data_IF_419697515667
#
_entry.id   IF_419697515667
#
_cell.length_a   1.000
_cell.length_b   1.000
_cell.length_c   1.000
_cell.angle_alpha   90.00
_cell.angle_beta   90.00
_cell.angle_gamma   90.00
#
_symmetry.space_group_name_H-M   'P 1'
#
loop_
_entity.id
_entity.type
_entity.pdbx_description
1 polymer ?
#
# COMPACT_ATOMS: atom_id res chain seq x y z
N UNK A 1 4.82 -17.42 -32.75
CA UNK A 1 6.35 -16.25 -33.21
C UNK A 1 6.37 -15.16 -32.47
N UNK A 2 5.48 -14.08 -32.26
CA UNK A 2 4.78 -13.03 -31.67
C UNK A 2 5.02 -13.15 -30.80
N UNK A 3 4.99 -13.54 -29.37
CA UNK A 3 4.63 -13.98 -27.97
C UNK A 3 6.51 -12.83 -27.31
N UNK A 4 7.15 -14.08 -27.98
CA UNK A 4 8.31 -13.34 -27.63
C UNK A 4 9.01 -11.81 -28.09
N UNK A 5 8.25 -11.10 -29.25
CA UNK A 5 8.59 -10.11 -29.27
C UNK A 5 7.89 -9.06 -27.93
N UNK A 6 7.06 -9.16 -27.20
CA UNK A 6 6.35 -8.35 -26.05
C UNK A 6 7.32 -8.36 -25.38
N UNK A 7 7.84 -9.79 -24.62
CA UNK A 7 8.42 -10.03 -23.82
C UNK A 7 10.11 -9.44 -23.99
N UNK A 8 10.35 -9.62 -25.14
CA UNK A 8 12.03 -9.00 -25.36
C UNK A 8 12.34 -7.32 -25.39
N UNK A 9 10.77 -6.68 -25.92
CA UNK A 9 10.08 -5.35 -25.61
C UNK A 9 10.50 -4.69 -24.20
N UNK A 10 10.31 -5.59 -23.19
CA UNK A 10 9.81 -5.21 -21.89
C UNK A 10 11.26 -5.43 -21.42
N UNK A 11 11.92 -6.58 -21.70
CA UNK A 11 13.17 -6.69 -21.27
C UNK A 11 14.04 -5.21 -21.62
N UNK A 12 14.13 -5.37 -22.98
CA UNK A 12 14.51 -3.61 -23.48
C UNK A 12 14.78 -2.69 -22.88
N UNK A 13 12.71 -1.99 -22.14
CA UNK A 13 12.67 -1.25 -21.51
C UNK A 13 12.92 -0.60 -20.10
N UNK A 14 13.79 -1.30 -19.42
CA UNK A 14 14.32 -1.16 -17.96
C UNK A 14 13.24 -0.94 -17.12
N UNK A 15 11.83 -0.66 -17.67
CA UNK A 15 10.92 -0.60 -16.50
C UNK A 15 10.60 -1.28 -15.58
N UNK A 16 11.10 -1.50 -14.39
CA UNK A 16 10.41 -1.95 -12.91
C UNK A 16 8.88 -2.04 -13.24
N UNK A 17 8.32 -0.95 -13.81
CA UNK A 17 6.67 -1.07 -13.48
C UNK A 17 6.23 -0.55 -15.26
N UNK A 18 4.83 -1.20 -15.76
CA UNK A 18 4.57 -0.94 -16.46
C UNK A 18 2.77 -0.85 -16.15
N UNK A 19 2.14 0.24 -16.98
CA UNK A 19 0.48 -0.03 -16.34
C UNK A 19 -0.02 -0.63 -17.99
N UNK A 20 -1.11 -0.47 -17.41
CA UNK A 20 -1.97 -1.04 -18.65
C UNK A 20 -2.16 -0.29 -19.94
N UNK A 21 -2.29 0.66 -20.11
CA UNK A 21 -2.21 2.05 -21.02
C UNK A 21 -0.84 1.77 -21.90
N UNK A 22 0.24 1.58 -21.18
CA UNK A 22 1.63 1.33 -22.01
C UNK A 22 1.66 -0.07 -22.44
N UNK A 23 1.25 -1.01 -21.88
CA UNK A 23 1.52 -2.83 -22.29
C UNK A 23 0.50 -2.50 -23.77
N UNK A 24 -0.70 -1.84 -23.47
CA UNK A 24 -1.59 -1.89 -24.47
C UNK A 24 -1.30 -0.91 -25.88
N UNK A 25 -0.99 0.09 -25.42
CA UNK A 25 -0.12 0.82 -26.53
C UNK A 25 1.28 -0.06 -27.54
N UNK A 26 1.86 -0.92 -26.22
CA UNK A 26 2.85 -1.65 -27.30
C UNK A 26 2.71 -2.87 -27.79
N UNK A 27 1.57 -3.51 -27.45
CA UNK A 27 0.78 -4.57 -28.14
C UNK A 27 0.08 -4.27 -29.62
N UNK A 28 -0.21 -2.43 -29.29
CA UNK A 28 -0.60 -1.90 -30.57
C UNK A 28 0.42 -1.79 -31.79
N UNK A 29 0.93 -1.26 -31.07
CA UNK A 29 2.43 -1.35 -31.98
C UNK A 29 3.24 -2.59 -32.91
N UNK A 30 3.06 -3.75 -32.07
CA UNK A 30 3.59 -4.76 -32.58
C UNK A 30 2.34 -5.74 -33.13
N UNK A 31 1.26 -5.15 -33.67
CA UNK A 31 0.05 -5.74 -33.97
C UNK A 31 -0.01 -7.00 -33.30
N UNK A 32 -0.22 -6.95 -32.13
CA UNK A 32 -1.03 -8.09 -30.97
C UNK A 32 -1.95 -7.50 -30.54
N UNK A 33 -2.84 -8.76 -29.83
CA UNK A 33 -3.46 -8.55 -29.23
C UNK A 33 -3.77 -8.52 -27.91
N UNK A 34 -3.93 -7.67 -27.12
CA UNK A 34 -3.26 -7.50 -25.45
C UNK A 34 -4.11 -8.17 -24.99
N UNK A 35 -5.32 -8.71 -24.72
CA UNK A 35 -5.83 -9.66 -23.91
C UNK A 35 -4.81 -11.20 -23.67
N UNK A 36 -5.00 -11.38 -25.26
CA UNK A 36 -4.12 -12.78 -25.22
C UNK A 36 -2.63 -12.50 -24.54
N UNK A 37 -1.87 -11.53 -24.46
CA UNK A 37 -0.57 -11.02 -24.37
C UNK A 37 -0.84 -10.86 -22.93
N UNK A 38 -1.75 -10.26 -21.97
CA UNK A 38 -1.58 -9.72 -20.88
C UNK A 38 -1.99 -11.67 -19.93
N UNK A 39 -2.80 -12.12 -20.61
CA UNK A 39 -2.58 -13.61 -19.97
C UNK A 39 -1.40 -14.53 -20.05
N UNK A 40 -0.72 -14.31 -20.97
CA UNK A 40 0.61 -14.76 -21.13
C UNK A 40 1.47 -14.58 -20.33
N UNK A 41 1.78 -13.34 -20.23
CA UNK A 41 2.67 -12.59 -19.63
C UNK A 41 2.51 -12.53 -18.02
N UNK A 42 0.87 -12.45 -17.47
CA UNK A 42 1.18 -12.99 -16.21
C UNK A 42 0.80 -14.40 -15.80
N UNK A 43 0.57 -15.35 -16.71
CA UNK A 43 0.60 -16.75 -16.55
C UNK A 43 1.88 -16.97 -16.38
N UNK A 44 3.11 -16.36 -17.33
CA UNK A 44 4.45 -17.20 -17.24
C UNK A 44 5.26 -16.51 -16.14
N UNK A 45 4.50 -15.47 -15.50
CA UNK A 45 5.46 -14.61 -14.37
C UNK A 45 6.20 -13.63 -14.84
N UNK A 46 6.17 -13.02 -15.88
CA UNK A 46 6.54 -11.85 -16.75
C UNK A 46 6.26 -10.82 -15.83
N UNK A 47 5.01 -10.34 -15.92
CA UNK A 47 4.29 -9.26 -15.07
C UNK A 47 3.10 -9.96 -14.14
N UNK A 48 4.09 -9.43 -12.68
CA UNK A 48 2.79 -9.57 -11.64
C UNK A 48 1.99 -8.50 -11.23
N UNK A 49 0.82 -8.55 -10.79
CA UNK A 49 -0.06 -7.25 -10.97
C UNK A 49 0.10 -7.21 -9.69
N UNK A 50 0.60 -6.12 -9.21
CA UNK A 50 0.16 -4.75 -8.13
C UNK A 50 -1.08 -3.99 -7.78
N UNK A 51 -1.19 -3.53 -8.69
CA UNK A 51 -2.76 -2.87 -8.80
C UNK A 51 -3.09 -3.38 -10.11
N UNK A 52 -4.65 -2.62 -9.62
CA UNK A 52 -5.74 -2.80 -11.16
C UNK A 52 -4.81 -1.75 -12.42
N UNK A 53 -4.37 -2.38 -13.00
CA UNK A 53 -4.03 -1.43 -14.64
C UNK A 53 -2.22 -1.38 -14.44
N UNK A 54 -1.97 -2.03 -13.01
CA UNK A 54 -0.14 -1.46 -12.95
C UNK A 54 0.32 -2.67 -12.48
N UNK A 55 1.64 -3.16 -13.01
CA UNK A 55 1.56 -4.35 -12.93
C UNK A 55 3.54 -4.09 -12.94
N UNK A 56 4.26 -5.15 -11.68
CA UNK A 56 5.92 -5.03 -12.12
C UNK A 56 6.24 -6.29 -12.93
N UNK A 57 7.32 -5.73 -13.68
CA UNK A 57 8.44 -6.19 -14.83
C UNK A 57 9.41 -6.69 -14.13
N UNK A 58 8.95 -8.97 -13.68
CA UNK A 58 10.36 -9.26 -13.69
C UNK A 58 11.57 -9.45 -14.27
N UNK A 59 12.00 -8.86 -13.65
CA UNK A 59 13.75 -9.34 -14.31
C UNK A 59 14.20 -10.83 -15.05
N UNK A 60 14.91 -10.76 -15.85
CA UNK A 60 15.51 -12.47 -16.48
C UNK A 60 15.66 -12.96 -15.08
N UNK A 61 16.98 -12.81 -14.49
CA UNK A 61 16.72 -13.22 -12.81
C UNK A 61 15.61 -13.31 -12.50
N UNK A 62 14.87 -12.62 -11.47
CA UNK A 62 14.10 -13.15 -11.23
C UNK A 62 13.18 -14.16 -11.11
N UNK A 63 12.75 -14.32 -12.42
CA UNK A 63 12.36 -15.40 -13.42
C UNK A 63 12.90 -16.72 -13.39
N UNK A 64 14.04 -16.66 -13.20
CA UNK A 64 15.41 -17.89 -13.21
C UNK A 64 14.89 -18.12 -11.91
N UNK A 65 14.80 -17.53 -10.55
CA UNK A 65 15.22 -17.86 -9.08
C UNK A 65 13.95 -18.12 -8.89
N UNK A 66 12.63 -18.03 -9.80
CA UNK A 66 11.39 -17.42 -9.12
C UNK A 66 11.51 -16.73 -7.70
N UNK A 67 11.67 -15.83 -7.95
CA UNK A 67 12.05 -14.45 -6.76
C UNK A 67 11.50 -13.21 -7.27
N UNK A 68 11.08 -12.72 -6.36
CA UNK A 68 10.85 -10.64 -6.43
C UNK A 68 11.45 -9.95 -5.67
N UNK A 69 12.99 -9.08 -6.19
CA UNK A 69 13.88 -7.99 -5.47
C UNK A 69 13.26 -7.36 -4.69
N UNK A 70 12.16 -6.69 -5.27
CA UNK A 70 11.48 -5.50 -5.26
C UNK A 70 10.77 -6.02 -3.55
N UNK A 71 10.57 -5.26 -2.54
CA UNK A 71 10.08 -5.41 -1.01
C UNK A 71 8.32 -5.16 -1.53
N UNK A 72 7.64 -5.68 -1.00
CA UNK A 72 6.38 -5.25 -1.23
C UNK A 72 5.49 -4.18 -0.97
N UNK A 73 5.96 -3.48 0.08
CA UNK A 73 5.54 -1.87 0.45
C UNK A 73 6.10 -0.87 -0.34
N UNK A 74 7.30 -1.19 -1.30
CA UNK A 74 7.89 -0.46 -2.12
C UNK A 74 7.54 -0.38 -3.30
N UNK A 75 6.77 -1.66 -3.68
CA UNK A 75 5.55 -1.92 -5.09
C UNK A 75 4.76 -0.82 -4.74
N UNK A 76 4.27 -1.09 -3.86
CA UNK A 76 2.87 0.01 -3.47
C UNK A 76 2.87 1.15 -3.46
N UNK A 77 4.01 1.74 -2.77
CA UNK A 77 4.57 2.81 -2.94
C UNK A 77 4.69 3.57 -4.40
N UNK A 78 5.55 2.95 -5.63
CA UNK A 78 5.28 3.08 -6.72
C UNK A 78 4.47 2.96 -7.65
N UNK A 79 3.50 1.97 -7.40
CA UNK A 79 2.13 2.15 -8.11
C UNK A 79 1.10 2.98 -7.47
N UNK A 80 0.74 3.08 -5.90
CA UNK A 80 0.32 4.52 -5.85
C UNK A 80 0.59 5.50 -6.57
N UNK A 81 1.73 6.15 -6.87
CA UNK A 81 2.70 6.89 -7.35
C UNK A 81 2.30 7.11 -8.55
N UNK A 82 2.43 5.67 -9.31
CA UNK A 82 1.57 5.61 -11.18
C UNK A 82 0.21 5.90 -11.08
N UNK A 83 -0.54 5.56 -10.07
CA UNK A 83 -1.67 6.16 -9.83
C UNK A 83 -1.99 7.30 -9.97
N UNK A 84 -1.08 8.41 -9.47
CA UNK A 84 -1.46 9.78 -9.39
C UNK A 84 -1.72 9.96 -7.75
N UNK A 85 -2.27 8.59 -6.64
CA UNK A 85 -2.30 8.81 -5.33
C UNK A 85 -1.65 9.49 -4.80
N UNK A 86 -2.10 11.01 -3.78
CA UNK A 86 -0.71 12.10 -3.69
C UNK A 86 -1.30 11.65 -1.76
N UNK A 87 -2.20 12.15 -1.28
CA UNK A 87 -2.63 11.37 -0.10
C UNK A 87 -2.95 9.85 0.89
N UNK A 88 -1.27 9.41 1.11
CA UNK A 88 -1.66 7.93 1.81
C UNK A 88 -0.62 8.00 2.53
N UNK A 89 -0.60 7.13 3.21
CA UNK A 89 0.13 6.44 4.41
C UNK A 89 0.21 5.20 4.60
N UNK A 90 1.19 4.17 4.93
CA UNK A 90 1.10 3.15 5.78
C UNK A 90 0.81 3.34 7.42
N UNK A 91 -0.04 2.63 7.59
CA UNK A 91 -0.87 2.77 9.29
C UNK A 91 -1.40 2.08 9.78
N UNK A 92 -1.96 1.85 11.07
CA UNK A 92 -1.88 0.37 12.04
C UNK A 92 -0.90 -0.17 12.02
N UNK A 93 -0.65 -1.38 12.00
CA UNK A 93 0.39 -2.82 12.47
C UNK A 93 1.44 -1.90 11.59
N UNK A 94 0.94 -1.96 10.55
CA UNK A 94 2.06 -1.34 9.45
C UNK A 94 3.09 -0.56 9.82
N UNK A 95 2.31 0.63 10.26
CA UNK A 95 2.96 1.96 10.79
C UNK A 95 3.48 1.58 12.27
N UNK A 96 3.09 0.52 13.08
CA UNK A 96 3.97 0.19 14.30
C UNK A 96 5.08 -0.67 13.70
N UNK A 97 4.92 -1.43 13.15
CA UNK A 97 6.29 -2.33 12.71
C UNK A 97 7.45 -1.28 12.47
N UNK A 98 7.49 -0.17 11.33
CA UNK A 98 8.29 1.11 10.81
C UNK A 98 8.19 1.80 12.05
N UNK A 99 7.91 1.73 13.00
CA UNK A 99 7.93 2.72 14.04
C UNK A 99 9.02 2.08 14.96
N UNK A 100 9.34 0.67 15.02
CA UNK A 100 9.69 -0.46 15.89
C UNK A 100 9.10 -0.22 17.39
N UNK A 101 7.43 -0.41 17.29
CA UNK A 101 6.96 -0.29 18.04
C UNK A 101 6.45 -1.79 18.98
N UNK A 102 6.56 -2.60 17.71
CA UNK A 102 6.02 -4.00 18.63
C UNK A 102 7.40 -5.04 17.64
N UNK A 103 7.24 -6.42 18.50
CA UNK A 103 7.49 -7.01 17.45
C UNK A 103 6.25 -8.38 17.00
N UNK A 104 5.66 -7.81 17.26
CA UNK A 104 4.12 -8.71 16.73
C UNK A 104 4.29 -8.86 15.44
N UNK A 105 3.99 -10.16 15.05
CA UNK A 105 3.73 -10.61 13.30
C UNK A 105 2.52 -10.27 13.08
N UNK A 106 2.39 -9.23 12.39
CA UNK A 106 0.68 -9.00 11.69
C UNK A 106 0.66 -9.58 10.17
N UNK A 107 -0.01 -10.26 10.13
CA UNK A 107 -0.63 -10.78 8.49
C UNK A 107 -0.98 -10.06 7.48
N UNK A 108 -1.63 -8.79 8.25
CA UNK A 108 -1.87 -7.79 6.94
C UNK A 108 -0.97 -6.60 7.48
N UNK A 109 -1.29 -6.13 6.20
CA UNK A 109 -0.24 -4.69 6.09
C UNK A 109 -1.59 -3.71 5.84
N UNK A 110 -1.18 -2.51 6.28
CA UNK A 110 -2.40 -1.52 6.22
C UNK A 110 -1.81 0.06 5.41
N UNK A 111 -2.63 0.37 4.12
CA UNK A 111 -2.76 1.62 3.47
C UNK A 111 -4.06 2.60 3.43
N UNK A 112 -3.38 3.25 4.43
CA UNK A 112 -4.59 4.62 4.87
C UNK A 112 -4.97 5.42 3.26
N UNK A 113 -6.10 6.11 2.76
CA UNK A 113 -5.81 7.06 1.69
C UNK A 113 -6.83 7.59 2.00
N UNK A 114 -7.30 8.77 1.13
CA UNK A 114 -8.50 9.43 1.30
C UNK A 114 -9.31 9.14 0.02
N UNK A 115 -8.73 8.65 -1.08
CA UNK A 115 -9.31 7.70 -2.67
C UNK A 115 -9.55 6.54 -2.09
N UNK A 116 -8.73 5.59 -2.13
CA UNK A 116 -8.73 4.31 -2.03
C UNK A 116 -9.25 3.09 -0.91
N UNK A 117 -10.36 2.47 -1.09
CA UNK A 117 -11.11 1.83 -0.16
C UNK A 117 -11.03 -0.07 -0.72
N UNK A 118 -11.21 -0.96 -0.13
CA UNK A 118 -10.96 -1.95 -0.33
C UNK A 118 -11.64 -2.57 0.87
N UNK A 119 -12.83 -3.34 0.78
CA UNK A 119 -13.40 -4.00 2.18
C UNK A 119 -12.87 -4.95 2.54
N UNK A 120 -11.90 -6.04 1.54
CA UNK A 120 -11.42 -7.18 1.81
C UNK A 120 -9.83 -7.15 1.75
N UNK A 121 -9.05 -7.36 2.33
CA UNK A 121 -7.66 -7.35 2.37
C UNK A 121 -7.65 -8.73 0.82
N UNK A 122 -6.38 -8.12 0.02
CA UNK A 122 -5.90 -8.77 -1.25
C UNK A 122 -4.37 -9.21 -1.50
N UNK A 123 -4.20 -10.29 -1.90
CA UNK A 123 -2.67 -10.18 -2.22
C UNK A 123 -1.86 -9.12 -3.53
N UNK A 124 -0.59 -8.70 -3.14
CA UNK A 124 0.17 -7.78 -3.52
C UNK A 124 1.81 -8.14 -3.58
N UNK A 125 2.21 -9.21 -4.45
CA UNK A 125 3.03 -10.01 -4.36
C UNK A 125 3.41 -10.79 -3.00
N UNK A 126 2.44 -11.48 -2.70
CA UNK A 126 2.18 -12.63 -1.91
C UNK A 126 1.77 -12.27 -0.26
N UNK A 127 2.01 -10.90 -0.26
CA UNK A 127 1.58 -10.29 1.05
C UNK A 127 0.00 -9.79 1.55
N UNK A 128 -0.76 -9.53 2.35
CA UNK A 128 -2.56 -9.43 2.19
C UNK A 128 -2.11 -7.70 2.41
N UNK A 129 -2.98 -7.23 2.09
CA UNK A 129 -2.73 -5.64 1.92
C UNK A 129 -4.44 -5.57 2.10
N UNK A 130 -4.28 -4.22 3.20
CA UNK A 130 -5.45 -4.15 2.94
C UNK A 130 -5.64 -2.02 3.13
N UNK A 131 -6.76 -1.66 2.40
CA UNK A 131 -6.87 -0.14 1.69
C UNK A 131 -7.80 0.16 2.66
N UNK A 132 -7.81 1.26 3.26
CA UNK A 132 -8.91 2.20 4.21
C UNK A 132 -8.86 3.29 3.97
N UNK A 133 -10.06 3.89 3.51
CA UNK A 133 -10.31 5.43 3.26
C UNK A 133 -10.58 5.60 4.43
N UNK A 134 -10.09 7.26 4.67
CA UNK A 134 -10.15 8.31 5.96
C UNK A 134 -10.26 9.30 5.31
N UNK A 135 -10.91 10.32 5.86
CA UNK A 135 -11.04 12.19 5.77
C UNK A 135 -9.80 12.26 5.72
N UNK A 136 -10.10 12.95 4.32
CA UNK A 136 -8.53 13.93 3.69
C UNK A 136 -8.00 14.43 4.69
N UNK A 137 -8.90 15.71 5.49
CA UNK A 137 -8.09 16.08 6.69
C UNK A 137 -7.31 15.42 7.69
N UNK A 138 -7.33 14.31 7.58
CA UNK A 138 -6.66 13.42 8.86
C UNK A 138 -5.07 12.57 8.33
N UNK A 139 -5.35 12.93 6.33
CA UNK A 139 -4.11 12.63 6.04
C UNK A 139 -3.15 13.48 5.91
N UNK A 140 -3.45 14.67 6.54
CA UNK A 140 -2.18 16.27 6.18
C UNK A 140 -1.28 16.31 7.50
N UNK A 141 -1.12 15.45 8.84
CA UNK A 141 -0.57 15.54 9.80
C UNK A 141 0.06 14.58 9.98
N UNK A 142 1.17 13.83 10.82
CA UNK A 142 1.27 13.20 11.66
C UNK A 142 2.07 11.94 10.95
N UNK A 143 2.65 12.03 9.51
CA UNK A 143 3.45 11.23 8.96
C UNK A 143 4.48 11.27 8.49
N UNK A 144 5.25 10.63 8.93
CA UNK A 144 6.59 10.37 8.71
C UNK A 144 7.16 9.75 6.47
N UNK A 145 7.69 11.15 6.43
CA UNK A 145 8.30 11.04 4.99
C UNK A 145 9.59 10.41 5.08
N UNK A 146 9.93 9.20 5.48
CA UNK A 146 11.51 8.63 4.92
C UNK A 146 11.50 7.80 3.35
N UNK A 147 11.60 7.39 3.34
CA UNK A 147 11.62 5.89 2.57
C UNK A 147 10.31 5.71 2.22
N UNK A 148 9.47 5.35 2.94
CA UNK A 148 8.18 4.84 2.93
C UNK A 148 7.50 5.97 3.47
N UNK A 149 6.07 6.65 3.35
CA UNK A 149 5.49 7.31 3.95
C UNK A 149 4.63 6.35 5.21
N UNK A 150 4.58 6.60 6.76
CA UNK A 150 4.08 6.17 7.23
C UNK A 150 3.43 6.85 8.44
N UNK A 151 2.32 6.52 9.35
CA UNK A 151 1.67 7.41 10.65
C UNK A 151 3.04 6.98 11.62
N UNK A 152 3.30 8.36 12.29
CA UNK A 152 3.91 8.65 13.48
C UNK A 152 3.29 7.53 14.78
N UNK A 153 3.99 7.15 16.06
CA UNK A 153 2.94 6.59 17.32
C UNK A 153 1.19 7.47 17.34
N UNK A 154 1.51 8.50 18.05
CA UNK A 154 0.21 9.31 18.09
C UNK A 154 -0.53 9.47 16.71
N UNK A 155 -0.32 9.28 15.93
CA UNK A 155 -1.28 9.48 14.32
C UNK A 155 -1.77 7.64 14.58
N UNK A 156 -0.52 6.81 14.67
CA UNK A 156 -1.14 5.49 14.77
C UNK A 156 -2.52 4.87 15.42
N UNK A 157 -1.80 5.58 17.09
CA UNK A 157 -3.04 5.15 17.97
C UNK A 157 -4.85 5.88 17.69
N UNK A 158 -4.18 7.21 17.21
CA UNK A 158 -6.04 8.13 17.11
C UNK A 158 -6.45 7.18 15.95
N UNK A 159 -5.74 6.57 14.60
CA UNK A 159 -6.21 6.11 13.50
C UNK A 159 -6.95 5.12 13.99
N UNK A 160 -6.63 4.35 15.06
CA UNK A 160 -7.11 3.10 15.40
C UNK A 160 -8.35 3.48 16.70
N UNK A 161 -8.14 4.25 17.20
CA UNK A 161 -9.48 4.58 17.94
C UNK A 161 -10.63 5.39 16.92
N UNK A 162 -10.13 5.87 15.83
CA UNK A 162 -11.17 6.40 15.13
C UNK A 162 -11.33 5.27 14.09
N UNK A 163 -11.02 4.58 13.40
CA UNK A 163 -11.47 3.19 12.64
C UNK A 163 -12.13 2.42 13.60
N UNK A 164 -12.14 1.59 14.74
CA UNK A 164 -12.50 0.88 15.50
C UNK A 164 -13.89 1.79 15.67
N UNK A 165 -14.33 2.96 16.12
CA UNK A 165 -15.47 4.01 16.17
C UNK A 165 -16.46 3.98 14.32
N UNK A 166 -15.74 3.30 13.69
CA UNK A 166 -16.25 3.34 12.87
C UNK A 166 -16.42 1.68 11.97
N UNK A 167 -16.25 0.88 12.97
CA UNK A 167 -16.27 -0.90 12.65
C UNK A 167 -15.07 -1.09 11.54
N UNK A 168 -14.17 -0.67 11.19
CA UNK A 168 -13.09 -0.86 10.29
C UNK A 168 -12.58 -1.70 10.86
N UNK A 169 -11.52 -1.88 12.05
CA UNK A 169 -11.03 -2.22 13.35
C UNK A 169 -11.43 -2.46 14.72
N UNK A 170 -10.86 -4.31 14.70
CA UNK A 170 -11.63 -4.43 16.19
C UNK A 170 -10.59 -4.51 17.46
N UNK A 171 -9.34 -4.00 17.69
CA UNK A 171 -8.64 -4.19 19.14
C UNK A 171 -7.52 -2.28 18.29
N UNK A 172 -7.38 -2.03 20.05
CA UNK A 172 -6.25 -0.60 19.53
C UNK A 172 -5.60 -1.46 20.38
N UNK A 173 -4.15 -1.35 20.33
CA UNK A 173 -2.65 -1.56 20.56
C UNK A 173 -2.97 -1.04 22.07
N UNK A 174 -3.29 -0.96 23.49
CA UNK A 174 -3.12 0.02 24.74
C UNK A 174 -2.01 -0.05 24.60
N UNK A 175 -1.00 -0.97 24.70
CA UNK A 175 0.21 -1.04 25.34
C UNK A 175 1.36 -0.03 24.33
N UNK A 176 1.32 0.28 23.86
CA UNK A 176 1.48 1.65 22.46
C UNK A 176 0.95 3.05 23.22
N UNK A 177 -0.29 3.37 24.15
CA UNK A 177 0.00 4.65 24.55
C UNK A 177 0.82 4.95 25.36
N UNK A 178 1.59 3.68 26.15
CA UNK A 178 2.50 4.48 27.10
C UNK A 178 3.83 4.97 26.62
N UNK A 179 4.12 4.88 25.40
CA UNK A 179 5.20 5.41 23.95
C UNK A 179 4.88 6.42 23.82
N UNK A 180 3.49 7.34 23.69
CA UNK A 180 2.84 8.37 23.37
C UNK A 180 3.30 9.32 23.84
N UNK A 181 3.26 9.79 23.37
CA UNK A 181 3.40 12.10 24.35
C UNK A 181 1.82 12.40 24.08
N UNK A 182 0.89 12.28 25.41
CA UNK A 182 -0.10 13.17 25.93
C UNK A 182 0.12 14.07 25.37
N UNK A 183 0.65 15.50 25.52
CA UNK A 183 0.52 16.41 24.53
C UNK A 183 0.50 16.47 23.17
N UNK A 184 1.10 15.79 22.41
CA UNK A 184 0.67 15.23 20.66
C UNK A 184 -0.56 14.63 20.48
N UNK A 185 -0.40 13.64 21.47
CA UNK A 185 -2.25 12.94 21.40
C UNK A 185 -3.14 14.10 21.57
N UNK A 186 -3.65 14.76 22.22
CA UNK A 186 -4.23 15.64 22.57
C UNK A 186 -4.29 16.54 21.44
N UNK A 187 -3.30 17.20 20.92
CA UNK A 187 -2.92 17.79 20.38
C UNK A 187 -3.70 17.43 18.50
N UNK A 188 -3.30 16.73 18.15
CA UNK A 188 -3.21 15.59 16.52
C UNK A 188 -5.34 15.39 16.89
N UNK A 189 -5.96 14.79 17.84
CA UNK A 189 -7.04 14.62 18.18
C UNK A 189 -8.20 15.76 18.11
N UNK A 190 -7.97 16.84 18.41
CA UNK A 190 -8.91 17.81 17.78
C UNK A 190 -8.98 17.72 16.51
N UNK A 191 -8.16 17.22 15.36
CA UNK A 191 -8.65 16.91 14.00
C UNK A 191 -9.20 15.86 14.00
N UNK A 192 -9.99 15.20 14.56
CA UNK A 192 -10.89 13.86 14.91
C UNK A 192 -12.31 14.15 15.37
N UNK A 193 -12.84 13.40 15.00
CA UNK A 193 -14.39 13.53 15.26
C UNK A 193 -14.41 13.22 16.86
N UNK A 194 -15.73 13.66 17.25
CA UNK A 194 -16.38 13.84 18.88
C UNK A 194 -16.01 12.58 19.81
N UNK A 195 -16.24 11.28 18.82
CA UNK A 195 -16.37 10.37 19.43
C UNK A 195 -15.24 9.56 19.82
N UNK A 196 -14.15 10.02 18.67
CA UNK A 196 -12.36 9.40 18.22
C UNK A 196 -11.87 10.26 20.22
N UNK A 197 -12.22 11.54 20.40
CA UNK A 197 -12.20 12.32 21.03
C UNK A 197 -12.01 11.81 22.40
N UNK A 198 -13.86 11.86 22.87
CA UNK A 198 -14.60 11.03 23.97
C UNK A 198 -13.81 9.49 24.24
N UNK A 199 -13.17 8.67 23.46
CA UNK A 199 -12.62 7.39 23.39
C UNK A 199 -11.12 7.86 24.12
N UNK A 200 -10.49 8.59 23.49
CA UNK A 200 -9.32 8.87 23.61
C UNK A 200 -9.08 9.65 24.87
N UNK A 201 -10.28 10.54 25.90
CA UNK A 201 -10.26 10.98 27.11
C UNK A 201 -10.65 9.74 28.02
N UNK A 202 -11.00 8.94 27.84
CA UNK A 202 -11.26 7.44 28.85
C UNK A 202 -10.18 6.66 28.46
N UNK A 203 -9.21 6.61 27.42
CA UNK A 203 -8.24 5.75 27.70
C UNK A 203 -6.91 6.48 28.68
N UNK A 204 -6.76 8.04 28.31
CA UNK A 204 -5.91 8.87 29.15
C UNK A 204 -5.59 8.99 30.85
#
# INVERSE_FOLDING_TARGET
>A
MTLKLIVRKLELSDKKFITREELKADCKKLSMDYYVNIRYLTHYKYLVRVLRGIFYVKSIEERKLNKININHLEAIKEALKIKGIKNWYFGLSTALKLNNLTHEYFTIDYVISDKLFRARPFLILGYKIKFIKINPKLTKFGIINKNLPYSDAEKTILDYIYLKEHGDVKLIPEEIFEKCSKNKLLKYSKSYDKRTIKRLKEML
#
